data_IF_660140493823
#
_entry.id   IF_660140493823
#
_cell.length_a   1.000
_cell.length_b   1.000
_cell.length_c   1.000
_cell.angle_alpha   90.00
_cell.angle_beta   90.00
_cell.angle_gamma   90.00
#
_symmetry.space_group_name_H-M   'P 1'
#
loop_
_entity.id
_entity.type
_entity.pdbx_description
1 polymer ?
#
# COMPACT_ATOMS: atom_id res chain seq x y z
N UNK A 1 23.87 -14.19 -13.67
CA UNK A 1 22.44 -14.98 -13.94
C UNK A 1 21.65 -14.56 -12.91
N UNK A 2 21.40 -13.52 -12.53
CA UNK A 2 20.63 -12.67 -11.36
C UNK A 2 19.39 -11.67 -11.95
N UNK A 3 19.66 -11.50 -13.34
CA UNK A 3 18.87 -10.21 -13.87
C UNK A 3 17.79 -10.11 -14.65
N UNK A 4 17.16 -11.92 -14.76
CA UNK A 4 15.74 -12.32 -15.43
C UNK A 4 14.89 -12.22 -14.75
N UNK A 5 14.85 -12.28 -13.00
CA UNK A 5 13.63 -12.97 -12.24
C UNK A 5 12.71 -11.95 -12.37
N UNK A 6 11.33 -12.49 -12.30
CA UNK A 6 10.49 -11.49 -12.71
C UNK A 6 10.30 -10.91 -11.14
N UNK A 7 9.47 -9.43 -10.91
CA UNK A 7 9.11 -9.19 -10.30
C UNK A 7 7.49 -8.98 -10.01
N UNK A 8 7.30 -8.48 -8.35
CA UNK A 8 6.35 -9.18 -8.51
C UNK A 8 5.81 -7.69 -7.43
N UNK A 9 4.45 -6.84 -7.82
CA UNK A 9 3.81 -5.53 -7.05
C UNK A 9 2.78 -6.07 -6.22
N UNK A 10 3.02 -5.96 -5.05
CA UNK A 10 1.41 -6.35 -3.92
C UNK A 10 1.28 -4.98 -4.00
N UNK A 11 -0.53 -4.46 -4.14
CA UNK A 11 -1.22 -3.40 -3.96
C UNK A 11 -2.20 -3.49 -2.74
N UNK A 12 -2.31 -2.22 -1.73
CA UNK A 12 -3.12 -2.30 -0.86
C UNK A 12 -3.42 -1.28 -0.43
N UNK A 13 -4.47 -0.91 0.48
CA UNK A 13 -4.88 0.65 0.53
C UNK A 13 -5.04 0.76 2.21
N UNK A 14 -5.42 2.07 2.53
CA UNK A 14 -5.42 2.45 3.93
C UNK A 14 -6.57 3.44 4.10
N UNK A 15 -7.51 3.26 4.98
CA UNK A 15 -8.67 4.47 5.20
C UNK A 15 -9.46 4.32 4.19
N UNK A 16 -10.76 4.98 4.31
CA UNK A 16 -11.67 4.94 3.33
C UNK A 16 -11.83 5.91 2.77
N UNK A 17 -12.14 5.28 1.31
CA UNK A 17 -12.15 6.25 0.24
C UNK A 17 -13.36 7.35 0.09
N UNK A 18 -14.06 7.67 1.27
CA UNK A 18 -15.17 8.57 1.33
C UNK A 18 -14.99 9.32 2.22
N UNK A 19 -15.51 10.61 1.77
CA UNK A 19 -15.76 11.76 2.15
C UNK A 19 -16.29 11.79 3.42
N UNK A 20 -17.72 10.81 3.91
CA UNK A 20 -18.40 10.85 4.88
C UNK A 20 -17.50 10.04 5.73
N UNK A 21 -16.70 9.22 5.93
CA UNK A 21 -15.43 8.87 6.82
C UNK A 21 -14.55 10.26 7.15
N UNK A 22 -15.00 10.75 8.76
CA UNK A 22 -14.81 11.62 8.80
C UNK A 22 -13.48 11.74 10.08
N UNK A 23 -13.36 10.18 9.81
CA UNK A 23 -11.99 10.02 11.02
C UNK A 23 -10.73 9.74 10.52
N UNK A 24 -10.73 9.65 9.36
CA UNK A 24 -9.32 9.73 8.02
C UNK A 24 -9.25 10.95 7.31
N UNK A 25 -8.51 11.58 7.43
CA UNK A 25 -8.20 12.71 6.27
C UNK A 25 -7.77 12.42 4.67
N UNK A 26 -6.93 11.35 4.78
CA UNK A 26 -6.59 10.68 3.42
C UNK A 26 -7.03 9.45 3.23
N UNK A 27 -6.97 9.00 2.31
CA UNK A 27 -7.01 7.82 1.06
C UNK A 27 -6.03 7.35 0.86
N UNK A 28 -4.85 6.70 1.26
CA UNK A 28 -3.65 5.96 0.73
C UNK A 28 -3.48 4.09 0.24
N UNK A 29 -3.02 4.40 -1.20
CA UNK A 29 -2.79 3.09 -1.67
C UNK A 29 -1.37 2.80 -1.77
N UNK A 30 -0.71 1.52 -1.96
CA UNK A 30 0.27 1.47 -1.52
C UNK A 30 0.72 0.21 -2.51
N UNK A 31 1.88 0.55 -3.16
CA UNK A 31 2.70 -0.80 -4.09
C UNK A 31 3.93 -1.11 -3.23
N UNK A 32 4.20 -2.63 -3.09
CA UNK A 32 5.39 -3.05 -2.50
C UNK A 32 6.00 -4.45 -4.15
N UNK A 33 6.95 -3.38 -3.99
CA UNK A 33 7.78 -4.29 -5.61
C UNK A 33 8.68 -5.29 -4.82
N UNK A 34 9.08 -6.10 -5.51
CA UNK A 34 10.67 -7.48 -4.90
C UNK A 34 10.17 -8.14 -6.14
N UNK A 35 11.55 -8.75 -6.08
CA UNK A 35 11.40 -10.28 -7.03
C UNK A 35 10.67 -11.46 -6.56
N UNK A 36 10.15 -12.23 -7.31
CA UNK A 36 9.48 -13.08 -6.50
C UNK A 36 9.66 -14.37 -5.71
N UNK A 37 11.51 -14.79 -5.66
CA UNK A 37 12.22 -15.21 -4.47
C UNK A 37 12.09 -14.20 -3.24
N UNK A 38 12.48 -13.10 -3.98
CA UNK A 38 12.35 -12.13 -2.52
C UNK A 38 10.80 -12.24 -1.86
N UNK A 39 9.98 -12.41 -2.31
CA UNK A 39 8.40 -12.07 -2.04
C UNK A 39 8.30 -13.55 -1.25
N UNK A 40 8.55 -14.60 -2.25
CA UNK A 40 8.39 -15.99 -0.94
C UNK A 40 8.92 -15.78 0.19
N UNK A 41 10.01 -15.45 0.13
CA UNK A 41 11.33 -15.52 0.91
C UNK A 41 10.22 -14.24 2.43
N UNK A 42 9.99 -13.64 1.84
CA UNK A 42 9.20 -12.51 3.06
C UNK A 42 7.92 -13.24 3.62
N UNK A 43 7.18 -13.85 2.89
CA UNK A 43 6.16 -14.19 3.57
C UNK A 43 6.50 -15.69 4.47
N UNK A 44 7.62 -16.17 3.76
CA UNK A 44 7.89 -17.65 4.80
C UNK A 44 8.28 -16.99 6.23
N UNK A 45 9.22 -15.80 5.91
CA UNK A 45 9.38 -14.97 7.60
C UNK A 45 8.48 -14.39 7.94
N UNK A 46 7.16 -14.15 7.62
CA UNK A 46 6.53 -13.52 8.17
C UNK A 46 5.67 -14.65 9.46
N UNK A 47 5.65 -15.88 8.65
CA UNK A 47 4.90 -17.06 9.18
C UNK A 47 6.17 -17.20 10.20
N UNK A 48 6.98 -16.94 10.55
CA UNK A 48 8.14 -17.61 11.51
C UNK A 48 7.99 -16.46 12.61
N UNK A 49 7.75 -15.15 12.09
CA UNK A 49 7.84 -13.93 12.96
C UNK A 49 6.21 -14.31 13.80
N UNK A 50 5.34 -14.61 12.93
CA UNK A 50 4.13 -14.86 13.72
C UNK A 50 3.77 -16.09 14.65
N UNK A 51 4.61 -17.07 14.45
CA UNK A 51 5.18 -18.30 15.60
C UNK A 51 6.01 -18.29 16.49
N UNK A 52 7.09 -16.96 16.35
CA UNK A 52 8.22 -16.31 17.18
C UNK A 52 7.30 -15.67 18.53
N UNK A 53 6.52 -14.92 17.88
CA UNK A 53 5.63 -14.03 19.25
C UNK A 53 4.24 -14.95 19.58
N UNK A 54 3.88 -15.83 19.09
CA UNK A 54 2.35 -16.18 19.60
C UNK A 54 2.48 -17.84 19.58
N UNK A 55 3.47 -18.63 19.36
CA UNK A 55 4.35 -20.00 19.92
C UNK A 55 3.15 -20.85 18.75
N UNK A 56 2.29 -20.87 18.20
CA UNK A 56 1.50 -21.50 17.03
C UNK A 56 0.78 -20.20 16.30
N UNK A 57 0.68 -20.53 15.07
CA UNK A 57 -0.32 -20.14 14.10
C UNK A 57 -1.59 -19.97 14.45
N UNK A 58 -2.39 -19.57 15.34
CA UNK A 58 -3.89 -19.44 15.47
C UNK A 58 -4.61 -19.52 14.78
N UNK A 59 -5.85 -19.93 14.47
CA UNK A 59 -6.96 -19.03 13.92
C UNK A 59 -7.20 -17.95 13.95
N UNK A 60 -6.77 -17.04 13.34
CA UNK A 60 -7.15 -15.63 13.31
C UNK A 60 -5.84 -14.59 13.73
N UNK A 61 -4.73 -15.09 13.62
CA UNK A 61 -3.15 -14.67 13.73
C UNK A 61 -2.63 -14.98 12.60
N UNK A 62 -2.93 -14.62 11.24
CA UNK A 62 -2.29 -14.79 9.89
C UNK A 62 -1.81 -14.08 9.28
N UNK A 63 -1.90 -12.84 9.60
CA UNK A 63 -1.59 -11.23 8.76
C UNK A 63 -1.51 -10.49 10.18
N UNK A 64 -0.37 -9.39 9.80
CA UNK A 64 0.46 -8.02 10.44
C UNK A 64 -0.89 -7.24 9.61
N UNK A 65 -1.74 -6.97 9.91
CA UNK A 65 -2.98 -6.01 9.53
C UNK A 65 -2.59 -4.75 10.24
N UNK A 66 -2.18 -3.76 9.99
CA UNK A 66 -1.15 -2.33 10.62
C UNK A 66 -2.77 -1.62 11.50
N UNK A 67 -3.89 -1.69 10.94
CA UNK A 67 -4.66 -1.23 11.75
C UNK A 67 -4.64 -1.91 13.09
N UNK A 68 -4.85 -2.91 12.92
CA UNK A 68 -5.02 -3.76 14.29
C UNK A 68 -3.68 -3.96 15.11
N UNK A 69 -2.31 -3.70 14.50
CA UNK A 69 -1.54 -3.89 15.18
C UNK A 69 -1.70 -2.44 16.40
N UNK A 70 -1.66 -1.33 15.31
CA UNK A 70 -1.54 0.36 16.31
C UNK A 70 -2.86 0.32 17.06
N UNK A 71 -4.44 0.14 16.33
CA UNK A 71 -4.98 0.24 17.58
C UNK A 71 -5.99 -0.91 16.83
N UNK A 72 -6.03 -1.84 17.96
CA UNK A 72 -6.71 -3.17 17.69
C UNK A 72 -7.99 -3.18 18.31
N UNK A 73 -9.06 -3.06 17.75
CA UNK A 73 -10.77 -3.57 17.70
C UNK A 73 -10.68 -4.41 19.04
N UNK A 74 -12.10 -3.95 19.28
CA UNK A 74 -12.67 -5.12 20.84
C UNK A 74 -11.86 -6.28 21.05
N UNK A 75 -12.67 -7.24 19.82
CA UNK A 75 -12.39 -8.27 19.58
C UNK A 75 -10.85 -8.81 18.75
N UNK A 76 -10.42 -8.14 18.30
CA UNK A 76 -9.25 -8.34 18.47
C UNK A 76 -7.99 -9.31 18.88
N UNK A 77 -7.57 -10.39 18.27
CA UNK A 77 -6.18 -11.03 19.23
C UNK A 77 -5.19 -10.49 19.35
N UNK A 78 -4.98 -9.04 18.55
CA UNK A 78 -3.88 -7.93 19.30
C UNK A 78 -3.91 -7.15 20.31
N UNK A 79 -5.26 -6.90 20.57
CA UNK A 79 -6.01 -6.56 22.01
C UNK A 79 -5.05 -6.97 23.05
N UNK A 80 -4.57 -8.18 23.67
CA UNK A 80 -3.77 -8.98 24.12
C UNK A 80 -2.45 -8.77 24.26
N UNK A 81 -1.60 -8.64 23.03
CA UNK A 81 -0.29 -8.22 23.00
C UNK A 81 -0.15 -7.11 23.74
N UNK A 82 0.79 -7.12 24.18
CA UNK A 82 1.29 -5.29 24.29
C UNK A 82 2.00 -4.70 23.59
N UNK A 83 1.72 -3.42 23.31
CA UNK A 83 1.64 -2.27 22.70
C UNK A 83 3.27 -2.32 22.49
N UNK A 84 4.39 -2.52 22.56
CA UNK A 84 5.94 -2.66 22.86
C UNK A 84 6.17 -4.28 21.85
N UNK A 85 5.35 -4.90 21.95
CA UNK A 85 5.82 -6.35 21.39
C UNK A 85 5.28 -6.28 20.07
N UNK A 86 3.91 -5.40 19.82
CA UNK A 86 3.56 -4.95 18.77
C UNK A 86 4.49 -3.91 17.73
N UNK A 87 4.91 -2.99 18.64
CA UNK A 87 6.34 -2.72 17.71
C UNK A 87 7.40 -3.31 17.22
N UNK A 88 7.62 -3.89 17.88
CA UNK A 88 9.16 -5.14 17.91
C UNK A 88 8.51 -5.86 16.97
N UNK A 89 7.50 -6.48 16.60
CA UNK A 89 7.37 -7.60 15.60
C UNK A 89 7.05 -6.97 14.28
N UNK A 90 6.34 -5.11 14.17
CA UNK A 90 6.25 -4.00 13.26
C UNK A 90 7.98 -3.79 13.00
N UNK A 91 8.29 -3.30 13.11
CA UNK A 91 10.71 -3.35 13.56
C UNK A 91 10.98 -4.70 12.96
N UNK A 92 11.15 -5.96 13.34
CA UNK A 92 11.29 -7.22 12.46
C UNK A 92 10.77 -7.10 10.96
N UNK A 93 9.72 -7.46 10.88
CA UNK A 93 9.00 -7.08 9.69
C UNK A 93 9.44 -6.55 8.73
N UNK A 94 9.73 -4.83 8.90
CA UNK A 94 9.87 -3.56 8.25
C UNK A 94 11.52 -4.23 7.86
N UNK A 95 12.38 -4.31 8.59
CA UNK A 95 13.66 -4.85 8.47
C UNK A 95 13.86 -5.85 7.87
N UNK A 96 13.37 -6.92 8.09
CA UNK A 96 13.54 -8.07 6.94
C UNK A 96 12.67 -7.87 5.45
N UNK A 97 11.87 -6.79 5.75
CA UNK A 97 11.68 -6.19 4.14
C UNK A 97 12.60 -5.43 3.20
N UNK A 98 13.42 -4.43 3.74
CA UNK A 98 14.64 -3.96 3.64
C UNK A 98 15.72 -4.77 3.30
N UNK A 99 15.98 -5.71 3.86
CA UNK A 99 17.02 -6.53 3.87
C UNK A 99 16.70 -7.47 2.61
N UNK A 100 15.23 -7.98 1.71
CA UNK A 100 14.96 -8.30 1.17
C UNK A 100 14.40 -7.32 -0.02
N UNK A 101 15.52 -6.40 -0.24
CA UNK A 101 15.60 -5.27 -1.05
C UNK A 101 13.83 -5.12 -1.99
N UNK A 102 12.47 -5.00 -0.53
CA UNK A 102 11.64 -4.20 -1.25
C UNK A 102 11.84 -2.52 -1.48
N UNK A 103 10.49 -2.31 -2.71
CA UNK A 103 10.61 -0.95 -2.92
C UNK A 103 8.99 -0.66 -2.52
N UNK A 104 8.76 0.09 -1.76
CA UNK A 104 7.41 0.75 -1.90
C UNK A 104 6.83 2.12 -2.81
N UNK A 105 5.71 2.21 -3.51
CA UNK A 105 5.15 3.30 -3.81
C UNK A 105 4.31 3.57 -2.80
N UNK A 106 3.52 4.87 -2.50
CA UNK A 106 2.37 5.00 -2.11
C UNK A 106 2.32 6.16 -2.46
N UNK A 107 0.52 6.35 -2.43
CA UNK A 107 -0.04 7.43 -2.61
C UNK A 107 -0.65 8.27 -1.96
N UNK A 108 -0.86 9.43 -1.17
CA UNK A 108 -2.13 9.91 -0.31
C UNK A 108 -2.58 10.56 -1.36
N UNK A 109 -4.34 10.34 -1.26
CA UNK A 109 -5.38 11.69 -1.62
C UNK A 109 -6.17 12.35 -0.26
N UNK A 110 -5.76 13.34 -0.66
CA UNK A 110 -6.35 14.63 0.55
C UNK A 110 -7.79 14.64 0.36
N UNK A 111 -8.98 13.84 0.87
CA UNK A 111 -10.26 13.91 0.71
C UNK A 111 -11.18 14.94 0.61
N UNK A 112 -10.40 16.10 1.43
CA UNK A 112 -11.05 17.38 1.62
C UNK A 112 -10.99 18.74 0.57
N UNK A 113 -9.64 18.04 -0.39
CA UNK A 113 -9.57 18.65 -1.49
C UNK A 113 -10.53 18.88 -2.54
N UNK A 114 -10.88 17.18 -3.03
CA UNK A 114 -11.95 16.45 -4.01
C UNK A 114 -13.20 16.90 -3.26
N UNK A 115 -13.69 17.24 -2.20
CA UNK A 115 -14.70 17.42 -1.33
C UNK A 115 -14.94 19.12 -1.76
N UNK A 116 -13.83 20.01 -1.99
CA UNK A 116 -13.76 21.40 -2.74
C UNK A 116 -14.27 21.67 -3.94
N UNK A 117 -13.51 20.91 -4.79
CA UNK A 117 -13.59 21.07 -6.22
C UNK A 117 -14.60 20.30 -6.76
N UNK A 118 -15.28 19.32 -6.15
CA UNK A 118 -16.40 18.29 -7.12
C UNK A 118 -17.58 18.93 -5.94
N UNK A 119 -17.59 19.45 -4.83
CA UNK A 119 -19.12 19.80 -4.58
C UNK A 119 -19.51 20.71 -5.23
N UNK A 120 -19.16 21.53 -5.74
CA UNK A 120 -19.23 22.90 -6.96
C UNK A 120 -20.25 21.83 -8.57
N UNK A 121 -19.90 20.92 -8.45
CA UNK A 121 -20.36 20.49 -9.51
C UNK A 121 -21.29 19.06 -9.15
N UNK A 122 -21.81 19.49 -7.38
CA UNK A 122 -23.49 18.49 -6.80
C UNK A 122 -23.30 17.01 -7.05
N UNK A 123 -21.84 16.43 -7.17
CA UNK A 123 -21.43 15.30 -7.35
C UNK A 123 -22.58 14.09 -6.42
N UNK A 124 -23.24 12.92 -6.26
CA UNK A 124 -23.69 12.18 -4.94
C UNK A 124 -21.82 11.54 -4.28
N UNK A 125 -22.49 11.35 -3.22
CA UNK A 125 -21.23 10.90 -2.25
C UNK A 125 -20.79 9.48 -2.78
N UNK A 126 -21.11 8.42 -3.20
CA UNK A 126 -20.89 7.40 -4.12
C UNK A 126 -20.01 8.06 -5.36
N UNK A 127 -20.62 9.05 -6.05
CA UNK A 127 -19.50 9.40 -7.04
C UNK A 127 -18.17 9.73 -6.66
N UNK A 128 -18.26 10.93 -5.51
CA UNK A 128 -17.15 11.01 -4.99
C UNK A 128 -16.35 10.34 -4.45
N UNK A 129 -16.59 9.20 -3.76
CA UNK A 129 -16.35 7.98 -2.94
C UNK A 129 -15.42 6.65 -4.45
N UNK A 130 -15.85 6.87 -5.25
CA UNK A 130 -15.82 6.10 -6.76
C UNK A 130 -14.14 6.93 -7.03
N UNK A 131 -14.50 8.43 -7.41
CA UNK A 131 -13.47 9.48 -8.08
C UNK A 131 -12.12 9.22 -6.81
N UNK A 132 -12.25 9.55 -5.42
CA UNK A 132 -11.12 9.11 -4.48
C UNK A 132 -10.17 7.63 -5.08
N UNK A 133 -11.06 7.24 -5.11
CA UNK A 133 -10.04 5.48 -5.38
C UNK A 133 -9.70 5.83 -6.49
N UNK A 134 -10.30 6.16 -7.48
CA UNK A 134 -9.89 6.20 -9.11
C UNK A 134 -8.60 6.92 -8.99
N UNK A 135 -8.93 8.06 -8.33
CA UNK A 135 -7.42 8.75 -8.50
C UNK A 135 -6.48 8.23 -7.98
N UNK A 136 -6.50 7.95 -6.74
CA UNK A 136 -5.29 7.31 -5.52
C UNK A 136 -4.87 5.91 -6.67
N UNK A 137 -5.77 5.04 -6.93
CA UNK A 137 -5.11 3.74 -7.59
C UNK A 137 -4.31 3.99 -9.09
N UNK A 138 -5.27 5.36 -10.06
CA UNK A 138 -5.01 5.45 -11.26
C UNK A 138 -3.18 6.20 -10.85
N UNK A 139 -3.01 6.88 -10.38
CA UNK A 139 -1.45 7.52 -10.00
C UNK A 139 -0.70 6.55 -9.63
N UNK A 140 -1.14 5.83 -8.47
CA UNK A 140 -0.65 4.63 -8.26
C UNK A 140 0.19 3.43 -9.64
N UNK A 141 -0.52 3.70 -10.67
CA UNK A 141 -0.64 2.67 -11.05
C UNK A 141 0.75 3.45 -12.66
N UNK A 142 -0.25 4.76 -12.80
CA UNK A 142 1.09 5.54 -13.42
C UNK A 142 2.40 5.38 -12.85
N UNK A 143 2.61 5.37 -11.43
CA UNK A 143 4.26 4.76 -11.30
C UNK A 143 4.97 3.95 -11.26
N UNK A 144 3.73 2.52 -11.05
CA UNK A 144 4.32 1.00 -11.37
C UNK A 144 4.55 1.11 -12.57
N UNK A 145 4.11 1.07 -13.46
CA UNK A 145 4.01 1.67 -14.98
C UNK A 145 5.73 1.87 -15.39
N UNK A 146 5.71 3.19 -15.00
CA UNK A 146 6.82 4.02 -15.38
C UNK A 146 7.91 3.21 -14.40
N UNK A 147 7.80 2.37 -13.16
CA UNK A 147 8.71 2.00 -13.06
C UNK A 147 9.21 0.66 -13.50
N UNK A 148 7.76 -0.24 -14.06
CA UNK A 148 7.95 -1.20 -14.82
C UNK A 148 9.24 -0.89 -16.72
N UNK A 149 8.75 0.73 -17.00
CA UNK A 149 9.60 1.06 -17.88
C UNK A 149 10.99 1.03 -17.65
N UNK A 150 11.38 1.41 -16.44
CA UNK A 150 12.60 1.70 -16.19
C UNK A 150 13.11 0.77 -16.12
N UNK A 151 12.72 -0.56 -15.10
CA UNK A 151 13.21 -1.48 -14.54
C UNK A 151 13.62 -2.23 -16.20
N UNK A 152 12.71 -2.68 -17.05
CA UNK A 152 12.91 -3.54 -18.24
C UNK A 152 12.33 -5.03 -17.96
N UNK A 153 11.92 -4.99 -17.13
CA UNK A 153 12.15 -6.37 -16.65
C UNK A 153 9.99 -7.07 -16.28
N UNK A 154 10.01 -8.06 -16.32
CA UNK A 154 8.90 -9.00 -16.42
C UNK A 154 7.88 -8.43 -15.27
N UNK A 155 6.38 -8.20 -14.96
CA UNK A 155 5.67 -7.83 -13.71
C UNK A 155 4.73 -8.62 -13.54
N UNK A 156 3.90 -8.78 -12.50
CA UNK A 156 2.86 -9.40 -12.24
C UNK A 156 2.29 -8.73 -10.94
N UNK A 157 1.61 -8.29 -11.36
CA UNK A 157 0.79 -7.42 -10.11
C UNK A 157 -0.78 -7.99 -9.39
N UNK A 158 -0.25 -7.88 -7.90
CA UNK A 158 -1.82 -8.60 -7.22
C UNK A 158 -1.85 -7.31 -5.93
N UNK A 159 -3.04 -7.77 -6.15
CA UNK A 159 -4.37 -6.63 -5.43
C UNK A 159 -5.15 -7.38 -4.25
N UNK A 160 -4.88 -7.16 -3.41
CA UNK A 160 -6.06 -7.44 -2.12
C UNK A 160 -7.53 -7.88 -2.96
N UNK A 161 -7.63 -8.95 -2.76
CA UNK A 161 -9.71 -9.49 -3.13
C UNK A 161 -10.24 -9.41 -1.74
N UNK A 162 -10.08 -8.53 -0.61
CA UNK A 162 -11.05 -8.27 0.02
C UNK A 162 -11.49 -6.93 -0.14
N UNK A 163 -10.81 -6.24 -0.96
CA UNK A 163 -11.15 -4.95 -1.05
C UNK A 163 -12.42 -4.66 -1.92
N UNK A 164 -13.26 -3.14 -2.18
CA UNK A 164 -13.87 -2.63 -3.07
C UNK A 164 -13.48 -2.57 -4.81
N UNK A 165 -12.10 -2.97 -4.79
CA UNK A 165 -11.13 -2.83 -6.18
C UNK A 165 -11.83 -4.03 -7.15
N UNK A 166 -12.28 -4.77 -6.76
CA UNK A 166 -12.41 -5.79 -7.74
C UNK A 166 -13.20 -4.52 -9.38
N UNK A 167 -14.05 -4.07 -9.02
CA UNK A 167 -13.98 -2.88 -10.07
C UNK A 167 -13.63 -2.32 -10.48
N UNK A 168 -12.49 -1.49 -10.13
CA UNK A 168 -11.24 -0.69 -10.43
C UNK A 168 -10.23 -1.65 -11.19
N UNK A 169 -9.64 -2.38 -10.90
CA UNK A 169 -8.91 -3.29 -11.84
C UNK A 169 -9.91 -3.52 -13.04
N UNK A 170 -11.40 -3.64 -13.27
CA UNK A 170 -12.05 -4.20 -14.38
C UNK A 170 -11.73 -2.54 -15.27
N UNK A 171 -12.09 -1.07 -14.72
CA UNK A 171 -12.15 -0.07 -15.20
C UNK A 171 -11.12 0.60 -15.17
N UNK A 172 -9.99 0.24 -14.57
CA UNK A 172 -8.61 0.67 -14.77
C UNK A 172 -7.97 1.15 -16.03
N UNK A 173 -8.45 0.11 -17.04
CA UNK A 173 -8.52 0.56 -18.77
C UNK A 173 -9.21 2.15 -19.33
N UNK A 174 -10.19 2.19 -18.68
CA UNK A 174 -10.68 3.46 -19.35
C UNK A 174 -10.83 4.25 -18.08
N UNK A 175 -9.74 4.41 -17.29
CA UNK A 175 -9.76 5.21 -16.42
C UNK A 175 -8.93 6.55 -16.90
N UNK A 176 -9.72 7.94 -16.67
CA UNK A 176 -9.91 9.63 -17.42
C UNK A 176 -8.77 10.47 -16.72
N UNK A 177 -8.45 9.72 -15.47
CA UNK A 177 -7.92 10.60 -14.01
C UNK A 177 -6.35 10.51 -14.84
N UNK A 178 -5.09 10.17 -15.30
CA UNK A 178 -4.23 10.15 -16.04
C UNK A 178 -4.65 10.10 -17.48
N UNK A 179 -3.97 11.14 -18.39
CA UNK A 179 -4.19 11.30 -19.64
C UNK A 179 -3.03 10.28 -20.14
N UNK A 180 -2.15 10.47 -19.52
CA UNK A 180 -0.90 9.20 -19.61
C UNK A 180 -0.61 7.90 -19.30
N UNK A 181 -1.83 7.35 -18.27
CA UNK A 181 -1.50 6.04 -18.05
C UNK A 181 -1.97 4.84 -19.02
N UNK A 182 -3.21 5.64 -20.02
CA UNK A 182 -3.29 4.62 -21.12
C UNK A 182 -2.16 4.40 -22.11
N UNK A 183 -1.31 5.71 -22.51
CA UNK A 183 -0.05 5.30 -23.47
C UNK A 183 0.90 4.61 -22.59
N UNK A 184 1.25 4.78 -20.96
CA UNK A 184 2.30 4.07 -20.67
C UNK A 184 1.82 2.51 -20.38
N UNK A 185 0.46 2.39 -20.47
CA UNK A 185 0.64 0.55 -20.20
C UNK A 185 0.36 0.28 -21.64
N UNK A 186 0.23 1.10 -22.65
CA UNK A 186 0.55 0.04 -23.75
C UNK A 186 2.09 -0.13 -24.14
N UNK A 187 2.79 0.71 -23.92
CA UNK A 187 4.35 0.77 -23.85
C UNK A 187 4.85 -0.01 -22.42
N UNK A 188 4.20 -0.75 -22.06
CA UNK A 188 4.53 -1.13 -20.92
C UNK A 188 3.98 -2.97 -21.05
N UNK A 189 3.17 -2.90 -22.06
CA UNK A 189 2.53 -4.18 -21.87
C UNK A 189 3.14 -5.51 -22.49
N UNK A 190 4.42 -5.12 -22.67
CA UNK A 190 5.03 -7.01 -22.89
C UNK A 190 5.81 -6.74 -22.02
N UNK A 191 6.02 -5.82 -20.66
CA UNK A 191 6.38 -6.62 -19.67
C UNK A 191 5.85 -6.56 -18.31
N UNK A 192 4.25 -6.56 -18.78
CA UNK A 192 3.29 -6.76 -17.82
C UNK A 192 2.54 -8.61 -18.06
N UNK A 193 2.75 -9.09 -17.51
CA UNK A 193 2.45 -10.72 -17.44
C UNK A 193 0.89 -10.85 -17.17
N UNK A 194 0.50 -9.60 -16.05
CA UNK A 194 -0.46 -10.00 -15.61
C UNK A 194 -1.09 -9.32 -14.59
N UNK A 195 -2.70 -8.82 -14.56
CA UNK A 195 -3.15 -8.54 -12.96
C UNK A 195 -4.09 -9.67 -12.39
N UNK A 196 -3.47 -9.94 -11.10
CA UNK A 196 -4.19 -10.98 -10.04
C UNK A 196 -5.01 -10.27 -9.04
N UNK A 197 -5.68 -11.28 -8.43
CA UNK A 197 -6.55 -10.60 -7.04
C UNK A 197 -5.98 -12.16 -6.37
N UNK A 198 -5.56 -11.45 -4.87
CA UNK A 198 -5.42 -12.94 -3.76
C UNK A 198 -5.52 -12.41 -2.01
N UNK A 199 -5.97 -13.32 -1.41
CA UNK A 199 -5.86 -12.42 -0.02
C UNK A 199 -4.84 -12.05 0.81
N UNK A 200 -5.01 -11.32 1.15
CA UNK A 200 -3.69 -10.61 2.23
C UNK A 200 -3.04 -11.55 2.97
N UNK A 201 -3.43 -12.04 3.30
CA UNK A 201 -2.94 -13.34 4.63
C UNK A 201 -2.03 -13.83 3.87
N UNK A 202 -1.88 -14.23 2.60
CA UNK A 202 -1.37 -15.36 1.48
C UNK A 202 0.28 -14.48 1.14
N UNK A 203 0.43 -12.82 1.40
CA UNK A 203 1.55 -12.60 0.66
C UNK A 203 1.93 -11.27 1.63
N UNK A 204 3.28 -11.73 2.35
CA UNK A 204 3.91 -10.79 3.27
C UNK A 204 4.10 -9.10 2.41
N UNK A 205 4.48 -8.94 0.88
CA UNK A 205 4.13 -8.00 0.33
C UNK A 205 3.05 -7.29 0.21
N UNK A 206 2.03 -8.04 0.19
CA UNK A 206 0.83 -6.92 0.67
C UNK A 206 -0.01 -6.32 2.08
N UNK A 207 0.90 -7.24 3.21
CA UNK A 207 0.58 -6.32 4.05
C UNK A 207 1.77 -5.88 4.97
N UNK A 208 3.08 -5.98 3.69
CA UNK A 208 4.02 -4.52 3.99
C UNK A 208 3.30 -3.00 3.08
N UNK A 209 2.79 -3.18 1.85
CA UNK A 209 1.76 -2.50 1.18
C UNK A 209 0.74 -1.57 2.41
N UNK A 210 -0.24 -2.75 3.24
CA UNK A 210 -1.24 -2.15 3.95
C UNK A 210 -0.06 -1.27 5.15
N UNK A 211 1.05 -2.21 5.90
CA UNK A 211 1.17 -1.34 7.05
C UNK A 211 1.80 -0.03 6.89
N UNK A 212 2.58 0.35 5.21
CA UNK A 212 3.65 1.46 4.57
C UNK A 212 1.91 2.53 4.49
N UNK A 213 1.03 2.13 3.72
CA UNK A 213 0.18 2.91 3.25
C UNK A 213 -0.68 3.69 4.73
N UNK A 214 -0.72 2.69 5.82
CA UNK A 214 -1.30 2.97 7.01
C UNK A 214 -0.54 3.52 7.85
N UNK A 215 1.10 3.81 7.71
CA UNK A 215 1.93 4.68 8.73
C UNK A 215 1.78 6.25 7.86
N UNK A 216 2.72 6.28 6.49
CA UNK A 216 2.06 7.21 5.90
C UNK A 216 1.20 8.20 5.87
N UNK A 217 -0.52 7.65 6.13
CA UNK A 217 -1.35 7.94 6.25
C UNK A 217 -1.38 8.52 7.82
N UNK A 218 -1.09 8.00 8.50
CA UNK A 218 -0.86 8.14 10.13
C UNK A 218 -0.10 9.39 10.85
N UNK A 219 1.19 9.43 9.84
CA UNK A 219 2.17 10.45 9.52
C UNK A 219 1.58 11.98 10.04
N UNK A 220 0.74 12.25 8.49
CA UNK A 220 0.35 13.20 7.58
C UNK A 220 -0.64 13.35 8.39
N UNK A 221 -1.58 12.72 9.19
CA UNK A 221 -2.78 12.91 10.52
C UNK A 221 -2.09 13.36 11.62
N UNK A 222 -0.83 13.63 11.64
CA UNK A 222 -0.41 13.65 13.42
C UNK A 222 -0.82 12.46 14.50
N UNK A 223 -1.24 11.53 13.94
CA UNK A 223 -1.87 10.28 14.69
C UNK A 223 -1.04 8.93 14.70
N UNK A 224 0.35 9.12 14.44
CA UNK A 224 0.99 7.59 14.26
C UNK A 224 1.90 7.83 16.25
N UNK A 225 1.65 6.96 16.71
CA UNK A 225 1.54 6.72 18.28
C UNK A 225 3.13 5.98 18.36
N UNK A 226 4.00 6.10 19.87
CA UNK A 226 4.87 5.14 20.15
C UNK A 226 4.17 3.79 20.30
N UNK A 227 5.07 2.20 19.90
CA UNK A 227 6.56 2.48 19.82
C UNK A 227 6.60 2.53 17.99
N UNK A 228 5.59 3.05 16.89
CA UNK A 228 5.97 2.82 15.88
C UNK A 228 6.25 3.82 15.02
N UNK A 229 5.97 5.15 15.77
CA UNK A 229 6.89 6.48 15.25
C UNK A 229 7.85 6.24 15.08
N UNK A 230 9.02 5.88 16.07
CA UNK A 230 10.25 6.09 16.31
C UNK A 230 10.71 5.32 15.28
N UNK A 231 10.86 3.90 14.81
CA UNK A 231 11.06 3.27 13.76
C UNK A 231 10.26 3.90 12.62
N UNK A 232 9.18 4.24 12.18
CA UNK A 232 8.87 5.06 11.02
C UNK A 232 10.14 6.74 10.37
N UNK A 233 10.10 7.39 11.73
CA UNK A 233 10.87 8.25 11.69
C UNK A 233 12.29 8.13 11.59
N UNK A 234 13.06 7.10 11.70
CA UNK A 234 14.09 6.76 11.34
C UNK A 234 14.70 5.66 10.21
N UNK A 235 13.60 5.14 10.02
CA UNK A 235 13.75 4.39 8.64
C UNK A 235 12.87 4.65 7.61
N UNK A 236 11.61 5.13 7.45
CA UNK A 236 10.58 4.90 6.51
C UNK A 236 11.02 6.42 6.14
N UNK A 237 10.80 7.44 7.01
CA UNK A 237 10.97 8.84 6.69
C UNK A 237 12.54 9.38 6.12
N UNK A 238 13.42 8.61 6.50
CA UNK A 238 14.85 8.86 6.26
C UNK A 238 15.13 8.34 4.93
N UNK A 239 14.51 7.43 5.01
CA UNK A 239 14.64 6.76 3.33
C UNK A 239 13.53 6.97 2.16
N UNK A 240 12.74 7.51 2.60
CA UNK A 240 11.76 8.55 1.48
C UNK A 240 12.13 9.37 1.10
N UNK A 241 11.85 8.85 -0.43
CA UNK A 241 12.55 10.30 -1.45
C UNK A 241 10.52 10.97 -1.32
N UNK A 242 10.51 12.02 -0.84
CA UNK A 242 9.34 13.14 -0.94
C UNK A 242 9.29 14.10 -2.41
N UNK A 243 7.89 14.03 -2.65
CA UNK A 243 8.03 15.46 -3.57
C UNK A 243 8.11 16.37 -2.81
N UNK A 244 9.08 17.43 -3.40
CA UNK A 244 9.28 18.84 -2.82
C UNK A 244 8.24 20.21 -2.87
N UNK A 245 7.44 20.00 -4.24
CA UNK A 245 5.82 20.74 -4.51
C UNK A 245 4.60 19.80 -4.24
N UNK A 246 4.56 18.81 -4.24
CA UNK A 246 3.39 17.45 -4.34
C UNK A 246 2.96 16.87 -5.45
N UNK A 247 3.68 17.64 -6.73
CA UNK A 247 3.71 16.92 -7.64
C UNK A 247 5.06 16.23 -7.83
N UNK A 248 4.96 15.21 -8.88
CA UNK A 248 5.58 13.76 -8.61
C UNK A 248 6.87 13.62 -9.50
N UNK A 249 7.97 13.55 -9.08
CA UNK A 249 9.49 13.27 -9.71
C UNK A 249 9.87 12.13 -8.80
N UNK A 250 10.02 10.90 -9.60
CA UNK A 250 10.52 9.66 -9.08
C UNK A 250 10.05 8.87 -7.90
N UNK A 251 10.89 7.73 -7.66
CA UNK A 251 10.35 6.74 -6.45
C UNK A 251 10.05 7.48 -5.34
N UNK A 252 9.08 7.05 -4.07
CA UNK A 252 8.27 7.66 -3.35
C UNK A 252 7.39 8.16 -2.96
N UNK A 253 6.72 9.12 -1.51
CA UNK A 253 5.39 9.14 -1.64
C UNK A 253 4.83 10.03 -1.93
N UNK A 254 3.69 10.01 -3.00
CA UNK A 254 3.00 11.37 -3.34
C UNK A 254 2.11 11.67 -2.27
N UNK A 255 1.72 13.07 -2.08
CA UNK A 255 1.06 13.45 -1.58
C UNK A 255 0.08 14.21 -2.53
N UNK A 256 -1.26 14.29 -2.97
CA UNK A 256 -2.40 14.78 -3.35
C UNK A 256 -2.85 15.65 -2.72
N UNK A 257 -2.96 16.96 -2.66
CA UNK A 257 -3.91 18.02 -1.89
C UNK A 257 -3.73 19.27 -2.07
#
# INVERSE_FOLDING_TARGET
>A
MADDEPLVVFIDESGQASIKDKETKYFSVCAAISSEFNAHSATQFLRKLIVKHFGIIKPGIHEIHAHELVNPRGDSLWRKVPLSVRGEIVKEFLEKMIALNFTTITVLVKKQYIERELSELRKSPKVLTKYIAELGYGLLFERIFLEIKRRGKVFFVVIDEGGKNKQFIENLTNSDFSPYLKPLRKDVSQYLLGIGLSPSFLHAGMQLADTVAYFWRRIYEDKLREPFKTFVDEKLEKLAIKSPSGDIYGYGIKIWG
#
